data_IF_486809055492
#
_entry.id   IF_486809055492
#
_cell.length_a   1.000
_cell.length_b   1.000
_cell.length_c   1.000
_cell.angle_alpha   90.00
_cell.angle_beta   90.00
_cell.angle_gamma   90.00
#
_symmetry.space_group_name_H-M   'P 1'
#
loop_
_entity.id
_entity.type
_entity.pdbx_description
1 polymer ?
#
# COMPACT_ATOMS: atom_id res chain seq x y z
N UNK A 1 -25.84 33.19 -19.53
CA UNK A 1 -26.92 33.60 -19.84
C UNK A 1 -27.22 35.20 -20.19
N UNK A 2 -28.24 35.37 -20.76
CA UNK A 2 -28.84 36.84 -20.84
C UNK A 2 -30.11 36.80 -20.09
N UNK A 3 -30.11 37.26 -18.88
CA UNK A 3 -30.72 37.46 -17.94
C UNK A 3 -31.42 39.00 -17.60
N UNK A 4 -30.96 39.80 -18.72
CA UNK A 4 -31.40 40.98 -18.91
C UNK A 4 -32.63 41.50 -19.60
N UNK A 5 -33.16 42.41 -19.81
CA UNK A 5 -34.67 42.85 -20.78
C UNK A 5 -34.24 43.00 -22.23
N UNK A 6 -33.31 42.91 -23.17
CA UNK A 6 -32.90 43.05 -24.04
C UNK A 6 -31.88 42.24 -24.66
N UNK A 7 -31.72 42.00 -25.88
CA UNK A 7 -30.60 41.10 -26.62
C UNK A 7 -29.36 41.74 -26.51
N UNK A 8 -28.24 40.89 -26.03
CA UNK A 8 -27.08 41.43 -25.84
C UNK A 8 -26.23 41.00 -27.34
N UNK A 9 -25.65 41.87 -27.96
CA UNK A 9 -24.61 41.26 -29.45
C UNK A 9 -23.32 41.92 -29.18
N UNK A 10 -22.74 41.74 -29.93
CA UNK A 10 -20.83 40.85 -30.08
C UNK A 10 -20.38 41.17 -28.94
N UNK A 11 -20.73 39.91 -28.22
CA UNK A 11 -20.14 39.07 -26.95
C UNK A 11 -18.71 38.79 -27.41
N UNK A 12 -17.58 39.15 -26.04
CA UNK A 12 -16.41 38.55 -25.96
C UNK A 12 -16.41 38.29 -25.09
N UNK A 13 -15.05 36.90 -24.60
CA UNK A 13 -15.30 36.57 -23.52
C UNK A 13 -13.54 36.44 -23.51
N UNK A 14 -13.28 36.28 -22.16
CA UNK A 14 -11.99 35.48 -20.98
C UNK A 14 -12.38 35.01 -20.55
N UNK A 15 -11.18 33.67 -20.12
CA UNK A 15 -10.82 33.40 -19.16
C UNK A 15 -9.28 33.05 -18.60
N UNK A 16 -9.15 33.52 -17.68
CA UNK A 16 -7.93 33.62 -16.60
C UNK A 16 -7.51 32.39 -15.90
N UNK A 17 -7.11 31.58 -16.40
CA UNK A 17 -6.44 30.40 -16.11
C UNK A 17 -6.43 30.45 -14.53
N UNK A 18 -5.57 31.72 -14.06
CA UNK A 18 -4.63 32.08 -13.06
C UNK A 18 -3.12 31.24 -13.08
N UNK A 19 -3.07 30.88 -14.20
CA UNK A 19 -1.84 29.68 -14.21
C UNK A 19 -0.79 30.71 -15.36
N UNK A 20 -0.46 31.92 -14.65
CA UNK A 20 -0.24 33.06 -15.72
C UNK A 20 -0.68 32.64 -17.57
N UNK A 21 -1.41 32.18 -17.15
CA UNK A 21 -2.49 32.08 -18.97
C UNK A 21 -3.75 32.29 -19.07
N UNK A 22 -4.39 33.61 -19.98
CA UNK A 22 -5.75 34.26 -20.65
C UNK A 22 -5.60 33.23 -21.36
N UNK A 23 -6.86 32.97 -21.83
CA UNK A 23 -7.56 32.37 -22.87
C UNK A 23 -8.74 33.27 -23.17
N UNK A 24 -8.15 33.89 -24.77
CA UNK A 24 -9.36 34.97 -25.03
C UNK A 24 -10.28 34.41 -26.32
N UNK A 25 -11.49 34.94 -26.53
CA UNK A 25 -12.55 34.89 -27.48
C UNK A 25 -11.80 34.86 -29.09
N UNK A 26 -11.87 33.52 -29.70
CA UNK A 26 -11.42 33.99 -30.82
C UNK A 26 -12.47 34.37 -31.79
N UNK A 27 -13.70 34.23 -31.88
CA UNK A 27 -14.80 34.45 -32.30
C UNK A 27 -16.26 34.92 -31.73
N UNK A 28 -16.54 36.49 -31.69
CA UNK A 28 -17.66 37.09 -30.94
C UNK A 28 -19.19 35.97 -31.08
N UNK A 29 -19.76 36.49 -30.04
CA UNK A 29 -21.39 35.86 -30.10
C UNK A 29 -21.96 36.69 -30.66
N UNK A 30 -22.67 36.61 -31.61
CA UNK A 30 -23.22 37.60 -32.55
C UNK A 30 -24.26 38.29 -31.83
N UNK A 31 -24.72 37.48 -31.50
CA UNK A 31 -26.21 37.74 -30.82
C UNK A 31 -26.70 36.86 -28.88
N UNK A 32 -27.25 37.09 -28.22
CA UNK A 32 -27.90 36.42 -26.98
C UNK A 32 -29.70 37.11 -26.91
N UNK A 33 -30.35 36.82 -27.36
CA UNK A 33 -32.02 37.65 -26.71
C UNK A 33 -32.13 37.10 -25.12
N UNK A 34 -32.91 37.14 -24.93
CA UNK A 34 -33.23 37.25 -23.72
C UNK A 34 -33.46 35.87 -23.28
N UNK A 35 -33.10 35.70 -22.01
CA UNK A 35 -33.16 34.04 -21.63
C UNK A 35 -32.41 33.04 -22.19
N UNK A 36 -31.54 33.34 -23.90
CA UNK A 36 -30.74 32.50 -24.40
C UNK A 36 -29.09 32.30 -23.34
N UNK A 37 -28.59 31.16 -23.98
CA UNK A 37 -27.11 31.10 -22.93
C UNK A 37 -26.51 30.36 -24.43
N UNK A 38 -25.05 30.94 -24.20
CA UNK A 38 -24.42 30.66 -24.83
C UNK A 38 -23.57 29.71 -23.90
N UNK A 39 -22.70 28.13 -24.28
CA UNK A 39 -21.50 27.44 -23.80
C UNK A 39 -20.51 27.75 -24.25
N UNK A 40 -19.23 28.01 -23.15
CA UNK A 40 -18.33 27.47 -24.21
C UNK A 40 -17.41 27.10 -23.38
N UNK A 41 -16.71 25.91 -24.04
CA UNK A 41 -15.56 25.00 -23.30
C UNK A 41 -14.25 25.38 -23.60
N UNK A 42 -13.58 25.30 -22.48
CA UNK A 42 -12.47 25.55 -22.50
C UNK A 42 -11.39 24.04 -21.72
N UNK A 43 -10.42 23.34 -22.71
CA UNK A 43 -9.81 22.58 -22.25
C UNK A 43 -8.10 23.54 -22.24
N UNK A 44 -7.37 23.02 -21.02
CA UNK A 44 -6.33 23.82 -20.41
C UNK A 44 -5.28 22.61 -19.81
N UNK A 45 -4.12 22.57 -20.09
CA UNK A 45 -3.26 21.54 -19.14
C UNK A 45 -2.50 22.65 -18.07
N UNK A 46 -2.11 22.60 -17.01
CA UNK A 46 -1.98 23.52 -16.32
C UNK A 46 -0.54 23.20 -15.99
N UNK A 47 0.24 24.01 -15.21
CA UNK A 47 1.92 23.94 -15.62
C UNK A 47 2.37 23.10 -14.66
N UNK A 48 1.13 23.18 -13.33
CA UNK A 48 1.86 22.22 -12.21
C UNK A 48 0.56 22.51 -11.80
N UNK A 49 0.55 21.13 -10.25
CA UNK A 49 -0.32 20.81 -9.66
C UNK A 49 -0.38 21.70 -8.56
N UNK A 50 -1.69 21.86 -7.89
CA UNK A 50 -2.22 23.14 -7.23
C UNK A 50 -3.69 23.80 -6.83
N UNK A 51 -4.23 25.10 -6.51
CA UNK A 51 -5.39 25.65 -6.18
C UNK A 51 -5.64 26.68 -7.06
N UNK A 52 -6.41 26.84 -8.35
CA UNK A 52 -6.09 27.95 -8.84
C UNK A 52 -7.26 28.46 -8.91
N UNK A 53 -7.39 29.97 -8.87
CA UNK A 53 -8.65 30.76 -8.50
C UNK A 53 -9.24 31.28 -10.36
N UNK A 54 -9.70 30.57 -11.17
CA UNK A 54 -10.04 31.00 -12.35
C UNK A 54 -11.41 31.91 -12.74
N UNK A 55 -11.13 32.93 -13.21
CA UNK A 55 -12.32 33.76 -13.41
C UNK A 55 -12.60 33.63 -15.40
N UNK A 56 -13.77 33.75 -15.08
CA UNK A 56 -14.58 33.89 -16.39
C UNK A 56 -15.14 35.30 -16.34
N UNK A 57 -15.04 35.89 -17.52
CA UNK A 57 -15.40 37.50 -18.15
C UNK A 57 -16.14 37.36 -19.31
N UNK A 58 -17.65 38.00 -19.57
CA UNK A 58 -18.22 38.04 -20.84
C UNK A 58 -18.60 39.74 -21.14
N UNK A 59 -18.00 40.30 -22.07
CA UNK A 59 -18.46 41.92 -22.34
C UNK A 59 -19.05 41.82 -23.47
N UNK A 60 -20.32 42.13 -23.54
CA UNK A 60 -21.63 42.63 -24.82
C UNK A 60 -22.05 43.96 -25.24
N UNK A 61 -22.60 43.99 -26.02
CA UNK A 61 -23.54 45.46 -25.96
C UNK A 61 -24.95 45.14 -25.97
N UNK A 62 -25.60 46.09 -25.35
CA UNK A 62 -27.13 46.21 -25.49
C UNK A 62 -27.35 47.76 -25.04
N UNK A 63 -28.75 47.72 -25.91
CA UNK A 63 -28.98 49.18 -26.43
C UNK A 63 -27.96 50.27 -26.72
N UNK A 64 -26.93 50.06 -27.37
CA UNK A 64 -25.87 50.92 -27.48
C UNK A 64 -24.94 51.07 -26.01
N UNK A 65 -25.21 49.99 -24.88
CA UNK A 65 -24.20 50.46 -23.78
C UNK A 65 -23.42 48.88 -23.37
N UNK A 66 -22.36 48.97 -23.31
CA UNK A 66 -21.48 48.00 -23.15
C UNK A 66 -21.92 47.33 -21.58
N UNK A 67 -22.11 46.01 -21.70
CA UNK A 67 -22.69 45.07 -20.26
C UNK A 67 -21.33 44.39 -20.18
N UNK A 68 -21.19 44.03 -18.68
CA UNK A 68 -20.17 42.71 -18.41
C UNK A 68 -20.90 41.77 -17.42
N UNK A 69 -20.24 40.71 -17.39
CA UNK A 69 -20.42 39.60 -16.16
C UNK A 69 -19.35 39.18 -16.14
N UNK A 70 -18.83 38.20 -15.03
CA UNK A 70 -17.55 37.80 -14.44
C UNK A 70 -18.28 36.58 -13.35
N UNK A 71 -17.48 36.08 -13.22
CA UNK A 71 -17.57 34.40 -12.57
C UNK A 71 -16.16 33.84 -12.15
N UNK A 72 -16.22 33.88 -10.60
CA UNK A 72 -14.25 33.52 -10.04
C UNK A 72 -14.81 31.81 -9.49
N UNK A 73 -14.26 31.17 -9.28
CA UNK A 73 -14.44 29.27 -8.52
C UNK A 73 -12.76 29.26 -8.70
N UNK A 74 -12.89 28.07 -7.89
CA UNK A 74 -11.24 27.47 -7.45
C UNK A 74 -10.96 26.13 -8.41
N UNK A 75 -10.60 25.76 -8.95
CA UNK A 75 -9.84 24.17 -9.63
C UNK A 75 -8.56 24.09 -8.96
N UNK A 76 -9.04 22.40 -8.37
CA UNK A 76 -7.86 22.01 -7.82
C UNK A 76 -7.04 20.68 -8.99
N UNK A 77 -5.46 20.86 -9.24
CA UNK A 77 -5.43 19.95 -10.17
C UNK A 77 -4.26 19.19 -9.40
N UNK A 78 -4.07 17.96 -9.88
CA UNK A 78 -3.25 16.67 -9.16
C UNK A 78 -3.67 16.36 -7.82
N UNK A 79 -3.71 15.12 -7.18
CA UNK A 79 -3.60 14.95 -5.75
C UNK A 79 -2.29 15.46 -4.99
N UNK A 80 -2.77 16.87 -4.67
CA UNK A 80 -1.75 17.54 -3.78
C UNK A 80 -2.16 17.08 -2.26
N UNK A 81 -1.95 15.81 -1.88
CA UNK A 81 -1.98 15.37 -0.84
C UNK A 81 -0.50 15.88 -0.29
N UNK A 82 -0.76 16.76 0.52
CA UNK A 82 1.09 17.37 0.73
C UNK A 82 0.98 16.30 2.61
N UNK A 83 1.24 15.14 2.53
CA UNK A 83 0.72 13.77 3.20
C UNK A 83 1.37 12.69 2.65
N UNK A 84 2.57 11.91 2.71
CA UNK A 84 2.79 11.06 2.10
C UNK A 84 3.24 10.37 3.07
N UNK A 85 2.95 9.04 3.40
CA UNK A 85 3.24 7.72 4.17
C UNK A 85 3.99 6.90 3.31
N UNK A 86 5.20 6.28 3.85
CA UNK A 86 6.01 5.39 3.00
C UNK A 86 6.99 5.11 3.80
N UNK A 87 7.87 4.05 3.31
CA UNK A 87 8.34 2.64 4.08
C UNK A 87 8.28 1.59 5.35
N UNK A 88 7.11 1.91 5.02
CA UNK A 88 5.99 0.68 5.77
C UNK A 88 6.55 -0.59 5.70
N UNK A 89 7.22 -0.75 6.98
CA UNK A 89 7.62 -2.54 7.14
C UNK A 89 7.64 -2.81 8.26
N UNK A 90 8.18 -4.31 8.24
CA UNK A 90 8.48 -5.25 9.39
C UNK A 90 10.09 -4.88 9.64
N UNK A 91 9.97 -4.13 10.99
CA UNK A 91 11.10 -3.93 11.60
C UNK A 91 11.85 -5.53 12.32
N UNK A 92 11.21 -5.95 13.11
CA UNK A 92 11.33 -7.07 13.65
C UNK A 92 10.23 -8.10 13.92
N UNK A 93 10.46 -9.18 14.16
CA UNK A 93 9.43 -10.69 14.07
C UNK A 93 9.52 -11.35 15.02
N UNK A 94 9.04 -12.05 15.68
CA UNK A 94 9.52 -13.19 16.83
C UNK A 94 7.89 -13.38 17.48
N UNK A 95 7.84 -14.96 16.75
CA UNK A 95 6.16 -15.31 17.17
C UNK A 95 5.41 -14.40 16.58
N UNK A 96 4.14 -13.77 17.11
CA UNK A 96 3.07 -13.17 17.23
C UNK A 96 3.75 -11.87 17.75
N UNK A 97 4.99 -11.37 18.02
CA UNK A 97 5.40 -10.19 18.42
C UNK A 97 6.08 -9.64 17.19
N UNK A 98 5.11 -8.30 16.61
CA UNK A 98 5.82 -7.86 15.74
C UNK A 98 6.06 -6.39 15.76
N UNK A 99 7.03 -5.75 15.44
CA UNK A 99 7.86 -4.44 15.28
C UNK A 99 7.36 -3.33 13.90
N UNK A 100 6.78 -2.55 13.64
CA UNK A 100 6.71 -2.18 12.46
C UNK A 100 7.24 -0.38 12.60
N UNK A 101 7.99 -0.41 11.66
CA UNK A 101 8.04 0.96 11.16
C UNK A 101 7.57 1.67 9.96
N UNK A 102 7.03 3.08 9.65
CA UNK A 102 7.00 3.59 8.30
C UNK A 102 7.46 5.05 8.79
N UNK A 103 7.23 6.18 7.48
CA UNK A 103 7.59 7.46 7.87
C UNK A 103 6.42 8.13 7.28
N UNK A 104 6.72 9.28 7.62
CA UNK A 104 5.35 10.29 7.07
C UNK A 104 6.20 11.59 6.91
N UNK A 105 5.77 12.23 5.28
CA UNK A 105 6.37 13.43 4.65
C UNK A 105 5.88 14.74 4.58
N UNK A 106 5.28 15.89 5.42
CA UNK A 106 5.15 16.60 4.42
C UNK A 106 5.50 16.94 3.26
N UNK A 107 4.80 16.81 1.91
CA UNK A 107 5.28 16.88 0.95
C UNK A 107 4.73 18.40 0.24
N UNK A 108 4.22 18.67 0.70
CA UNK A 108 3.55 20.08 0.73
C UNK A 108 4.24 21.08 0.55
N UNK A 109 4.00 22.82 0.86
CA UNK A 109 4.49 24.16 0.58
C UNK A 109 3.91 25.09 2.07
N UNK A 110 2.97 24.30 2.57
CA UNK A 110 2.73 24.50 3.86
C UNK A 110 3.25 23.56 4.86
N UNK A 111 2.71 24.48 6.69
CA UNK A 111 3.19 23.44 7.42
C UNK A 111 1.56 22.98 7.88
N UNK A 112 1.44 21.69 7.69
CA UNK A 112 0.38 20.88 8.02
C UNK A 112 0.83 21.05 9.80
N UNK A 113 -0.92 21.06 10.86
CA UNK A 113 -0.90 20.67 12.31
C UNK A 113 -1.95 19.97 12.43
N UNK A 114 -2.14 19.45 13.42
CA UNK A 114 -2.70 18.31 13.79
C UNK A 114 -2.33 16.65 13.68
N UNK A 115 -1.70 16.88 13.32
CA UNK A 115 -0.93 15.39 12.16
C UNK A 115 -0.99 14.42 13.09
N UNK A 116 -2.05 13.52 13.10
CA UNK A 116 -2.26 12.34 13.81
C UNK A 116 -1.58 11.11 12.87
N UNK A 117 -1.59 10.03 12.98
CA UNK A 117 -1.23 8.48 13.00
C UNK A 117 -1.31 7.56 13.19
N UNK A 118 -2.07 6.44 12.47
CA UNK A 118 -3.05 5.33 12.98
C UNK A 118 -2.00 4.38 11.84
N UNK A 119 -2.08 2.47 12.85
CA UNK A 119 -1.69 1.96 12.57
C UNK A 119 -2.87 0.52 13.00
N UNK A 120 -3.43 0.44 11.73
CA UNK A 120 -4.46 -0.66 11.90
C UNK A 120 -3.78 -2.19 11.09
N UNK A 121 -3.46 -2.91 12.23
CA UNK A 121 -2.92 -4.48 12.62
C UNK A 121 -3.06 -5.49 11.80
N UNK A 122 -4.58 -5.15 10.96
CA UNK A 122 -5.65 -6.09 10.73
C UNK A 122 -6.31 -6.66 12.07
N UNK A 123 -6.18 -6.80 12.78
CA UNK A 123 -6.33 -7.13 14.50
C UNK A 123 -7.37 -5.97 15.54
N UNK A 124 -5.96 -4.58 15.53
CA UNK A 124 -6.27 -3.84 16.13
C UNK A 124 -6.11 -2.68 15.27
N UNK A 125 -6.66 -1.05 15.76
CA UNK A 125 -6.00 -0.25 15.32
C UNK A 125 -4.83 0.57 16.65
N UNK A 126 -3.54 0.64 16.41
CA UNK A 126 -2.52 1.98 17.49
C UNK A 126 -2.83 2.82 16.68
N UNK A 127 -3.12 4.11 17.89
CA UNK A 127 -2.99 5.76 17.14
C UNK A 127 -2.45 6.21 17.87
N UNK A 128 -2.22 7.41 17.32
CA UNK A 128 -1.00 8.18 17.75
C UNK A 128 -1.25 9.13 19.07
N UNK A 129 -0.91 8.88 20.03
CA UNK A 129 -1.13 9.68 21.40
C UNK A 129 -0.89 10.99 22.05
N UNK A 130 -0.51 11.25 20.38
CA UNK A 130 0.03 13.33 20.71
C UNK A 130 -0.08 13.25 19.10
N UNK A 131 -0.63 15.08 18.96
CA UNK A 131 -0.47 15.23 17.35
C UNK A 131 0.67 15.53 17.38
N UNK A 132 1.03 16.17 15.74
CA UNK A 132 2.22 16.47 15.66
C UNK A 132 2.19 17.40 14.77
N UNK A 133 2.93 18.76 14.31
CA UNK A 133 3.18 19.87 13.28
C UNK A 133 4.30 19.10 12.65
N UNK A 134 4.29 19.08 11.13
CA UNK A 134 5.65 18.95 9.81
C UNK A 134 5.55 20.48 9.34
N UNK A 135 6.79 20.90 8.84
CA UNK A 135 7.26 21.83 7.85
C UNK A 135 6.92 21.37 7.07
N UNK A 136 7.11 21.57 5.63
CA UNK A 136 7.72 21.33 4.19
C UNK A 136 8.70 20.79 3.90
N UNK A 137 8.55 19.23 3.90
CA UNK A 137 9.98 18.37 3.74
C UNK A 137 10.26 17.96 4.92
N UNK A 138 9.53 18.25 5.93
CA UNK A 138 9.68 17.56 7.17
C UNK A 138 9.52 16.17 7.34
N UNK A 139 10.13 14.98 7.36
CA UNK A 139 9.85 13.79 7.86
C UNK A 139 9.25 13.18 9.53
N UNK A 140 8.68 12.57 9.63
CA UNK A 140 8.51 11.98 11.44
C UNK A 140 8.43 10.40 10.86
N UNK A 141 9.51 9.29 11.71
CA UNK A 141 9.42 8.08 11.95
C UNK A 141 8.59 7.89 12.62
N UNK A 142 7.79 6.35 12.66
CA UNK A 142 6.79 6.06 13.73
C UNK A 142 7.31 4.66 13.77
N UNK A 143 7.54 3.72 15.04
CA UNK A 143 7.39 2.31 15.12
C UNK A 143 6.74 2.23 15.94
N UNK A 144 6.27 1.39 16.28
CA UNK A 144 5.01 0.38 16.93
C UNK A 144 5.29 -0.76 16.96
N UNK A 145 4.97 -1.82 18.18
CA UNK A 145 5.28 -3.07 18.97
C UNK A 145 3.65 -3.04 18.91
N UNK A 146 3.27 -4.19 18.49
CA UNK A 146 1.68 -5.52 18.50
C UNK A 146 2.32 -6.90 18.30
N UNK A 147 1.27 -7.48 19.25
CA UNK A 147 1.41 -8.67 19.63
C UNK A 147 0.17 -9.23 19.09
N UNK A 148 -0.19 -10.03 18.04
CA UNK A 148 -0.74 -10.36 17.69
C UNK A 148 -2.10 -11.92 18.19
N UNK A 149 -2.98 -11.39 18.44
CA UNK A 149 -3.16 -12.57 19.37
C UNK A 149 -3.37 -14.20 18.49
N UNK A 150 -3.61 -13.68 17.46
CA UNK A 150 -3.23 -15.78 16.74
C UNK A 150 -2.30 -15.43 15.37
N UNK A 151 -2.07 -16.55 15.01
CA UNK A 151 -1.34 -17.22 13.80
C UNK A 151 -1.83 -16.41 12.48
N UNK A 152 -1.44 -16.32 11.42
CA UNK A 152 -2.06 -16.21 10.41
C UNK A 152 -1.39 -14.93 9.31
N UNK A 153 -2.17 -14.85 8.06
CA UNK A 153 -1.68 -13.73 7.06
C UNK A 153 -3.05 -12.46 8.00
N UNK A 154 -2.11 -11.30 8.40
CA UNK A 154 -2.64 -10.04 8.08
C UNK A 154 -2.06 -9.32 7.28
N UNK A 155 -3.15 -7.80 6.90
CA UNK A 155 -2.47 -7.10 6.26
C UNK A 155 -2.66 -5.95 7.16
N UNK A 156 -1.53 -5.26 7.75
CA UNK A 156 -1.16 -4.12 8.17
C UNK A 156 -1.48 -2.77 7.59
N UNK A 157 -2.03 -1.54 7.95
CA UNK A 157 -2.28 -0.45 7.34
C UNK A 157 -1.78 1.05 7.89
N UNK A 158 -1.05 1.15 7.85
CA UNK A 158 -0.49 2.42 8.54
C UNK A 158 -1.02 3.70 7.20
N UNK A 159 -1.09 4.70 8.57
CA UNK A 159 -2.12 5.99 7.99
C UNK A 159 -2.06 6.75 8.49
N UNK A 160 -1.96 8.53 7.76
CA UNK A 160 -1.44 9.45 8.75
C UNK A 160 -2.79 10.54 7.99
N UNK A 161 -3.24 11.49 8.68
CA UNK A 161 -3.91 12.67 8.47
C UNK A 161 -3.61 13.72 9.24
N UNK A 162 -3.94 15.25 8.70
CA UNK A 162 -4.36 16.17 9.75
C UNK A 162 -5.67 16.74 9.06
N UNK A 163 -6.53 15.94 9.08
CA UNK A 163 -8.27 16.25 9.39
C UNK A 163 -8.66 16.88 7.58
N UNK A 164 -7.86 17.43 6.84
CA UNK A 164 -8.04 17.73 5.10
C UNK A 164 -7.48 16.82 4.72
N UNK A 165 -6.16 16.69 5.02
CA UNK A 165 -5.05 15.46 4.04
C UNK A 165 -4.65 14.03 4.65
N UNK A 166 -4.43 13.54 3.88
CA UNK A 166 -5.07 11.98 4.29
C UNK A 166 -3.82 10.97 3.36
N UNK A 167 -2.78 9.92 4.09
CA UNK A 167 -2.76 9.27 3.12
C UNK A 167 -2.31 8.01 3.83
N UNK A 168 -1.98 6.46 3.52
CA UNK A 168 -2.01 5.28 3.77
C UNK A 168 -1.02 3.98 2.97
N UNK A 169 0.01 3.47 3.47
CA UNK A 169 0.36 2.39 3.27
C UNK A 169 0.07 0.98 3.87
N UNK A 170 0.23 0.24 2.61
CA UNK A 170 -0.77 -1.52 3.40
C UNK A 170 0.89 -2.28 3.09
N UNK A 171 0.71 -3.32 4.38
CA UNK A 171 2.22 -4.15 4.79
C UNK A 171 1.53 -5.51 4.75
N UNK A 172 1.74 -6.62 4.23
CA UNK A 172 1.15 -8.04 3.93
C UNK A 172 2.17 -8.42 5.70
N UNK A 173 1.40 -9.22 6.46
CA UNK A 173 2.23 -9.98 7.82
C UNK A 173 1.83 -11.01 7.73
N UNK A 174 2.63 -11.83 7.89
CA UNK A 174 2.71 -13.49 8.41
C UNK A 174 3.23 -13.79 9.34
N UNK A 175 2.49 -14.20 10.40
CA UNK A 175 2.45 -14.72 11.83
C UNK A 175 2.74 -16.04 11.83
N UNK A 176 3.49 -16.94 11.66
CA UNK A 176 3.89 -18.31 11.86
C UNK A 176 4.04 -18.84 12.96
N UNK A 177 3.27 -20.22 13.40
CA UNK A 177 2.87 -20.42 14.31
C UNK A 177 4.37 -21.93 14.79
N UNK A 178 4.47 -22.74 13.75
CA UNK A 178 5.88 -23.50 12.93
C UNK A 178 6.34 -22.67 11.98
N UNK A 179 7.60 -23.23 12.36
CA UNK A 179 8.26 -22.80 10.91
C UNK A 179 9.21 -24.16 10.21
N UNK A 180 9.35 -23.97 8.98
CA UNK A 180 9.99 -25.07 8.33
C UNK A 180 11.51 -24.19 8.08
N UNK A 181 12.15 -24.38 8.06
CA UNK A 181 13.30 -23.55 7.47
C UNK A 181 14.89 -24.76 7.38
N UNK A 182 15.56 -23.77 6.54
CA UNK A 182 16.88 -24.48 6.13
C UNK A 182 17.12 -25.83 5.41
N UNK A 183 15.63 -26.29 4.47
CA UNK A 183 16.07 -27.46 3.66
C UNK A 183 16.80 -27.47 2.95
N UNK A 184 17.58 -28.17 2.83
CA UNK A 184 19.63 -28.29 1.88
C UNK A 184 19.81 -29.76 1.57
N UNK A 185 20.64 -29.64 1.06
CA UNK A 185 21.25 -31.12 0.99
C UNK A 185 22.27 -31.07 1.44
N UNK A 186 22.54 -32.09 2.51
CA UNK A 186 24.13 -32.57 3.20
C UNK A 186 25.10 -33.21 2.18
N UNK A 187 24.29 -34.11 1.67
CA UNK A 187 25.26 -35.10 0.67
C UNK A 187 24.61 -35.84 -0.47
N UNK A 188 25.28 -36.29 -1.59
CA UNK A 188 24.18 -36.83 -2.53
C UNK A 188 25.64 -37.57 -3.12
N UNK A 189 25.29 -39.01 -3.48
CA UNK A 189 26.16 -39.72 -4.00
C UNK A 189 25.67 -41.03 -5.15
N UNK A 190 25.31 -40.41 -6.29
CA UNK A 190 24.60 -41.46 -7.23
C UNK A 190 22.88 -41.15 -7.23
N UNK A 191 22.10 -41.95 -6.58
CA UNK A 191 20.80 -41.81 -6.45
C UNK A 191 20.68 -41.42 -4.78
N UNK A 192 21.54 -41.95 -4.24
CA UNK A 192 21.48 -41.28 -2.86
C UNK A 192 21.79 -39.81 -2.18
N UNK A 193 20.73 -39.50 -1.52
CA UNK A 193 20.81 -37.97 -1.12
C UNK A 193 20.72 -37.94 0.40
N UNK A 194 21.02 -37.13 1.03
CA UNK A 194 20.99 -36.45 2.83
C UNK A 194 20.31 -35.27 2.52
N UNK A 195 19.35 -34.78 3.31
CA UNK A 195 18.29 -34.06 3.09
C UNK A 195 18.57 -33.45 4.48
N UNK A 196 18.42 -31.95 5.05
CA UNK A 196 18.36 -31.37 6.52
C UNK A 196 17.30 -30.81 5.99
N UNK A 197 16.48 -30.02 7.38
CA UNK A 197 15.43 -29.23 7.76
C UNK A 197 15.42 -29.23 8.89
N UNK A 198 15.32 -27.77 9.31
CA UNK A 198 14.66 -27.37 10.81
C UNK A 198 13.37 -27.06 11.02
N UNK A 199 13.04 -27.47 11.84
CA UNK A 199 11.56 -26.99 12.57
C UNK A 199 11.71 -26.53 13.64
N UNK A 200 10.88 -25.26 13.64
CA UNK A 200 11.19 -24.35 14.92
C UNK A 200 9.67 -24.20 15.68
N UNK A 201 9.82 -24.32 16.71
CA UNK A 201 7.81 -23.97 17.48
C UNK A 201 8.21 -21.59 17.53
N UNK A 202 7.87 -21.36 17.16
CA UNK A 202 7.47 -20.20 16.98
C UNK A 202 6.84 -19.79 17.45
N UNK A 203 5.90 -20.51 18.46
CA UNK A 203 4.85 -20.01 19.49
C UNK A 203 5.55 -19.26 20.81
N UNK A 204 4.83 -19.01 21.83
CA UNK A 204 4.99 -18.78 23.19
C UNK A 204 4.88 -19.58 24.29
N UNK A 205 3.90 -20.57 23.10
CA UNK A 205 3.65 -21.96 24.16
C UNK A 205 4.16 -23.23 23.26
N UNK A 206 4.56 -24.52 24.23
CA UNK A 206 4.79 -25.42 23.63
C UNK A 206 3.72 -26.13 22.66
N UNK A 207 4.50 -26.47 21.81
CA UNK A 207 3.97 -27.62 21.27
C UNK A 207 3.88 -28.87 20.80
N UNK A 208 2.76 -30.12 21.31
CA UNK A 208 2.64 -31.09 21.35
C UNK A 208 2.25 -32.12 20.42
N UNK A 209 3.13 -33.03 20.09
CA UNK A 209 2.67 -34.00 18.99
C UNK A 209 3.28 -32.98 17.47
N UNK A 210 4.45 -32.79 17.59
CA UNK A 210 4.87 -31.90 16.41
C UNK A 210 5.50 -33.40 15.36
N UNK A 211 5.10 -33.11 14.43
CA UNK A 211 5.52 -34.32 13.05
C UNK A 211 5.50 -33.29 11.85
N UNK A 212 6.43 -34.56 11.17
CA UNK A 212 7.38 -34.35 9.48
C UNK A 212 6.63 -34.64 8.69
N UNK A 213 6.80 -34.27 7.43
CA UNK A 213 6.45 -35.04 6.38
C UNK A 213 7.55 -34.55 5.03
N UNK A 214 8.32 -35.22 4.80
CA UNK A 214 9.40 -35.26 3.54
C UNK A 214 8.93 -36.08 2.28
N UNK A 215 8.02 -35.40 1.39
CA UNK A 215 7.74 -36.00 0.35
C UNK A 215 9.04 -35.47 -0.98
N UNK A 216 9.45 -36.65 -1.36
CA UNK A 216 10.58 -36.67 -2.42
C UNK A 216 10.30 -36.21 -3.75
N UNK A 217 8.61 -36.20 -4.36
CA UNK A 217 8.15 -36.18 -5.51
C UNK A 217 9.02 -37.29 -6.52
N UNK A 218 9.79 -38.43 -5.96
CA UNK A 218 9.75 -39.33 -6.29
C UNK A 218 8.63 -40.23 -6.40
N UNK A 219 7.48 -40.12 -6.23
CA UNK A 219 6.55 -41.37 -5.97
C UNK A 219 6.51 -41.82 -4.42
N UNK A 220 7.51 -41.02 -3.74
CA UNK A 220 7.44 -41.93 -1.97
C UNK A 220 7.40 -40.38 -0.97
N UNK A 221 6.64 -40.80 -0.27
CA UNK A 221 6.17 -39.66 0.95
C UNK A 221 6.69 -40.45 2.46
N UNK A 222 7.83 -39.81 2.72
CA UNK A 222 8.31 -39.74 4.34
C UNK A 222 7.77 -39.29 4.93
N UNK A 223 7.01 -40.19 6.20
CA UNK A 223 6.45 -39.55 7.19
C UNK A 223 7.47 -39.86 8.79
N UNK A 224 7.51 -39.05 9.75
CA UNK A 224 7.78 -39.23 10.85
C UNK A 224 6.97 -39.83 11.63
N UNK A 225 7.98 -41.40 11.93
CA UNK A 225 7.13 -42.72 12.78
C UNK A 225 7.02 -42.18 14.60
N UNK A 226 7.67 -40.81 15.20
CA UNK A 226 7.58 -40.32 16.02
C UNK A 226 6.82 -39.11 15.98
N UNK A 227 6.18 -38.31 17.33
CA UNK A 227 6.13 -37.01 17.22
C UNK A 227 6.65 -36.36 18.60
N UNK A 228 7.37 -34.87 18.69
CA UNK A 228 7.91 -34.75 19.41
C UNK A 228 7.69 -33.50 20.85
N UNK A 229 7.79 -33.10 21.82
CA UNK A 229 7.27 -31.84 22.08
C UNK A 229 8.30 -30.43 21.59
N UNK A 230 7.43 -29.53 21.06
CA UNK A 230 8.90 -28.62 21.14
C UNK A 230 8.55 -27.35 22.29
N UNK A 231 9.47 -26.97 23.06
CA UNK A 231 8.82 -25.62 23.92
C UNK A 231 9.18 -24.68 23.28
N UNK A 232 8.99 -23.25 23.37
CA UNK A 232 8.99 -21.98 22.48
C UNK A 232 10.46 -21.85 22.38
N UNK A 233 10.70 -21.36 21.09
CA UNK A 233 11.62 -20.95 20.03
C UNK A 233 12.69 -22.49 19.95
N UNK A 234 12.17 -23.94 20.57
CA UNK A 234 13.11 -25.00 20.91
C UNK A 234 13.03 -25.65 18.82
N UNK A 235 14.13 -25.75 18.21
CA UNK A 235 14.42 -26.35 17.10
C UNK A 235 14.44 -27.92 17.48
N UNK A 236 14.16 -28.38 16.19
CA UNK A 236 13.81 -30.34 15.96
C UNK A 236 15.05 -29.90 14.55
N UNK A 237 16.21 -30.50 14.43
CA UNK A 237 16.78 -31.32 13.65
C UNK A 237 15.90 -32.55 12.79
N UNK A 238 16.12 -32.11 11.38
CA UNK A 238 15.36 -33.53 10.70
C UNK A 238 16.60 -33.74 9.79
N UNK A 239 16.74 -34.99 9.50
CA UNK A 239 18.31 -35.99 9.10
C UNK A 239 17.18 -36.22 7.81
N UNK A 240 16.85 -36.76 6.50
CA UNK A 240 16.61 -37.92 5.56
C UNK A 240 17.44 -38.11 4.99
N UNK A 241 17.45 -39.79 5.07
CA UNK A 241 18.10 -40.16 3.52
C UNK A 241 17.14 -40.88 2.88
N UNK A 242 17.70 -40.48 1.49
CA UNK A 242 16.73 -41.62 0.28
C UNK A 242 17.62 -41.63 -1.01
N UNK A 243 16.95 -42.90 -1.44
CA UNK A 243 17.68 -43.80 -2.41
C UNK A 243 16.30 -42.93 -3.48
N UNK A 244 17.07 -42.49 -4.47
CA UNK A 244 16.04 -42.18 -5.70
C UNK A 244 15.86 -43.10 -6.36
N UNK A 245 14.87 -43.37 -7.48
CA UNK A 245 14.73 -44.52 -8.32
C UNK A 245 15.16 -44.09 -10.10
N UNK A 246 15.44 -43.17 -9.92
CA UNK A 246 16.00 -42.46 -11.17
C UNK A 246 16.89 -41.12 -10.85
N UNK A 247 18.13 -40.84 -11.60
CA UNK A 247 18.37 -39.68 -12.10
C UNK A 247 17.47 -38.69 -12.64
N UNK A 248 17.70 -37.40 -12.43
CA UNK A 248 16.80 -36.14 -12.39
C UNK A 248 16.79 -34.92 -12.11
N UNK A 249 16.21 -34.27 -12.03
CA UNK A 249 15.78 -33.17 -10.76
C UNK A 249 14.15 -33.21 -10.42
N UNK A 250 14.33 -33.37 -8.91
CA UNK A 250 13.04 -33.65 -7.85
C UNK A 250 12.93 -32.26 -7.32
N UNK A 251 11.51 -31.59 -7.33
CA UNK A 251 11.05 -30.31 -6.41
C UNK A 251 11.03 -30.92 -4.98
N UNK A 252 11.66 -31.35 -4.24
CA UNK A 252 11.04 -32.19 -3.17
C UNK A 252 10.74 -31.23 -1.80
N UNK A 253 9.79 -31.35 -0.96
CA UNK A 253 8.67 -30.83 0.23
C UNK A 253 9.85 -31.17 1.53
N UNK A 254 9.63 -30.09 1.95
CA UNK A 254 9.45 -30.81 3.86
C UNK A 254 8.29 -29.74 4.31
N UNK A 255 7.30 -30.73 5.26
CA UNK A 255 6.52 -29.94 6.01
C UNK A 255 6.30 -30.39 7.30
N UNK A 256 5.64 -29.54 8.17
CA UNK A 256 5.56 -29.62 9.60
C UNK A 256 4.46 -29.28 10.26
N UNK A 257 3.47 -30.29 10.93
CA UNK A 257 2.43 -30.43 11.31
C UNK A 257 2.54 -30.00 13.05
N UNK A 258 1.57 -29.46 13.08
CA UNK A 258 1.09 -29.58 14.55
C UNK A 258 -0.63 -29.73 14.89
N UNK A 259 -1.10 -30.49 14.79
CA UNK A 259 -2.78 -30.08 14.70
C UNK A 259 -3.18 -29.85 13.15
N UNK A 260 -3.70 -28.65 13.52
CA UNK A 260 -4.05 -27.21 11.90
C UNK A 260 -2.87 -26.53 12.09
N UNK A 261 -1.53 -26.70 12.64
CA UNK A 261 -0.77 -25.28 12.43
C UNK A 261 -0.03 -26.51 11.54
N UNK A 262 0.70 -25.64 9.82
CA UNK A 262 1.38 -26.34 9.14
C UNK A 262 1.94 -25.16 8.47
N UNK A 263 3.49 -25.65 8.40
CA UNK A 263 4.66 -25.03 6.99
C UNK A 263 5.29 -26.13 6.59
N UNK A 264 5.77 -25.29 5.27
CA UNK A 264 6.73 -26.14 4.42
C UNK A 264 7.51 -25.69 3.81
N UNK A 265 8.70 -26.25 3.21
CA UNK A 265 9.67 -25.65 2.31
C UNK A 265 10.09 -26.46 1.11
N UNK A 266 10.05 -25.77 -0.10
CA UNK A 266 10.48 -26.60 -1.37
C UNK A 266 11.74 -26.45 -1.86
N UNK A 267 12.47 -27.84 -2.23
CA UNK A 267 13.81 -27.47 -2.70
C UNK A 267 14.09 -28.32 -3.72
N UNK A 268 14.97 -27.76 -5.13
CA UNK A 268 14.97 -28.56 -6.16
C UNK A 268 16.52 -28.60 -6.07
N UNK A 269 16.50 -30.80 -6.64
CA UNK A 269 18.12 -31.06 -6.55
C UNK A 269 18.07 -31.50 -7.96
N UNK A 270 19.54 -31.86 -8.04
CA UNK A 270 19.58 -32.29 -8.73
C UNK A 270 20.15 -34.14 -8.86
N UNK A 271 19.89 -35.15 -8.79
CA UNK A 271 20.81 -36.86 -8.85
C UNK A 271 21.23 -37.16 -10.12
N UNK A 272 22.41 -37.27 -9.72
CA UNK A 272 23.03 -38.12 -10.87
C UNK A 272 23.69 -38.95 -10.67
#
# INVERSE_FOLDING_TARGET
MNDGNTAVVDIQWWFDTNDSHIINSTINISSLAVNEMAFVYIEYNYSSSGSFNVKANATGISQSTTTTASLTSTVTVGNVTSLNVYDFSVLYQNSTLVVFGFSINNTGTINLTNLNWSLNTGTETITANELFDTKPNESIFVFAEYKYPTNGEFNAVASATDGTNSDSESLPVNVKAIEVSNLSVLNISGTIGVFEFIIENKLATNLTNVSWIFDTKNSNVINSTLTTALQPSEQMFVYVDYNFTATGTFNVNASARNGTLIDSRNLTVAII
#
